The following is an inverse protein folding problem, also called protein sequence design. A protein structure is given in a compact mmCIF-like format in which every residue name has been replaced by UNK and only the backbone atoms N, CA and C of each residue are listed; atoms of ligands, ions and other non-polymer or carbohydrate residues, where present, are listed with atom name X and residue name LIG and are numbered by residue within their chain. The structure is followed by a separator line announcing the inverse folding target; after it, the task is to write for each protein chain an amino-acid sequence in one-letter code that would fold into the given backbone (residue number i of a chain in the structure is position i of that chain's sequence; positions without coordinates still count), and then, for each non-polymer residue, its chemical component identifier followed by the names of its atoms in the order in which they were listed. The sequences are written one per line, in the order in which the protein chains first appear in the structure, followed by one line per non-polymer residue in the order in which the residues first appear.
data_IF_644175745952
#
_entry.id   IF_644175745952
#
_cell.length_a   1.000
_cell.length_b   1.000
_cell.length_c   1.000
_cell.angle_alpha   90.00
_cell.angle_beta   90.00
_cell.angle_gamma   90.00
#
_symmetry.space_group_name_H-M   'P 1'
#
loop_
_entity.id
_entity.type
_entity.pdbx_description
1 polymer ?
#
# COMPACT_ATOMS: atom_id res chain seq x y z
N UNK A 1 2.95 -2.49 -20.43
CA UNK A 1 2.48 -1.17 -19.49
C UNK A 1 3.71 -0.50 -19.17
N UNK A 2 4.07 1.05 -19.40
CA UNK A 2 4.86 1.96 -18.62
C UNK A 2 5.10 2.05 -17.29
N UNK A 3 5.99 2.23 -15.96
CA UNK A 3 6.34 2.90 -15.43
C UNK A 3 4.88 4.01 -14.93
N UNK A 4 4.82 5.06 -15.53
CA UNK A 4 3.90 5.96 -15.42
C UNK A 4 2.39 5.62 -15.47
N UNK A 5 2.30 4.83 -16.40
CA UNK A 5 0.78 4.27 -16.46
C UNK A 5 0.52 3.20 -15.37
N UNK A 6 1.34 2.43 -14.77
CA UNK A 6 1.05 1.53 -13.61
C UNK A 6 0.93 2.80 -12.60
N UNK A 7 1.36 3.71 -12.41
CA UNK A 7 1.61 4.56 -11.19
C UNK A 7 0.17 5.45 -11.05
N UNK A 8 -0.16 5.69 -12.56
CA UNK A 8 -1.43 6.84 -13.10
C UNK A 8 -2.42 5.87 -12.70
N UNK A 9 -2.61 4.73 -13.27
CA UNK A 9 -3.97 3.60 -12.95
C UNK A 9 -4.07 3.46 -11.61
N UNK A 10 -3.04 3.71 -10.70
CA UNK A 10 -3.19 2.60 -9.45
C UNK A 10 -3.59 4.18 -8.42
N UNK A 11 -3.28 5.60 -9.08
CA UNK A 11 -4.04 6.26 -8.31
C UNK A 11 -5.37 7.11 -8.75
N UNK A 12 -5.82 6.44 -10.32
CA UNK A 12 -7.00 6.99 -10.74
C UNK A 12 -8.39 5.57 -10.22
N UNK A 13 -7.60 4.91 -9.85
CA UNK A 13 -8.90 3.32 -9.57
C UNK A 13 -8.96 4.28 -7.91
N UNK A 14 -8.05 4.17 -7.08
CA UNK A 14 -8.13 4.66 -5.70
C UNK A 14 -9.01 6.29 -5.26
N UNK A 15 -8.75 6.93 -6.09
CA UNK A 15 -9.82 8.71 -6.43
C UNK A 15 -10.52 7.57 -6.80
N UNK A 16 -11.02 6.77 -8.14
CA UNK A 16 -12.65 6.66 -8.04
C UNK A 16 -13.52 5.97 -7.10
N UNK A 17 -11.89 5.45 -6.01
CA UNK A 17 -12.86 4.57 -4.82
C UNK A 17 -13.13 5.86 -3.62
N UNK A 18 -12.73 7.09 -3.96
CA UNK A 18 -13.27 8.01 -3.12
C UNK A 18 -12.00 8.49 -1.82
N UNK A 19 -10.36 8.01 -2.69
CA UNK A 19 -9.24 7.99 -1.47
C UNK A 19 -8.94 9.49 -2.34
N UNK A 20 -8.52 10.63 -0.95
CA UNK A 20 -7.93 11.54 -1.84
C UNK A 20 -6.36 11.33 -1.81
N UNK A 21 -6.02 11.67 -3.31
CA UNK A 21 -4.39 11.64 -3.78
C UNK A 21 -3.48 12.60 -2.77
N UNK A 22 -2.49 11.99 -1.87
CA UNK A 22 -1.80 12.68 -1.45
C UNK A 22 -0.20 12.94 -1.82
N UNK A 23 0.85 14.05 -1.84
CA UNK A 23 1.51 14.21 -2.15
C UNK A 23 2.90 13.22 -1.46
N UNK A 24 4.19 12.68 -2.66
CA UNK A 24 5.08 11.71 -1.51
C UNK A 24 5.84 12.59 -0.96
N UNK A 25 5.79 12.27 0.47
CA UNK A 25 6.39 12.71 1.66
C UNK A 25 8.21 12.88 1.12
N UNK A 26 8.77 13.90 1.85
CA UNK A 26 10.26 13.91 1.65
C UNK A 26 11.05 12.56 2.15
N UNK A 27 12.23 12.11 1.29
CA UNK A 27 12.62 11.42 1.61
C UNK A 27 13.97 11.55 2.84
N UNK A 28 14.02 12.66 3.54
CA UNK A 28 13.83 12.57 4.64
C UNK A 28 13.22 12.99 5.32
N UNK A 29 12.83 12.28 6.28
CA UNK A 29 12.13 12.12 7.78
C UNK A 29 12.13 13.08 8.79
N UNK A 30 10.88 13.23 9.16
CA UNK A 30 10.83 14.31 10.54
C UNK A 30 10.98 13.16 11.59
N UNK A 31 11.18 11.65 11.47
CA UNK A 31 11.05 10.95 12.40
C UNK A 31 12.67 10.59 12.26
N UNK A 32 13.54 11.48 13.57
CA UNK A 32 15.08 10.82 13.23
C UNK A 32 15.57 9.43 13.60
N UNK A 33 14.85 8.70 13.95
CA UNK A 33 14.78 7.34 14.02
C UNK A 33 15.64 6.57 12.85
N UNK A 34 14.85 6.71 11.84
CA UNK A 34 15.44 6.49 10.55
C UNK A 34 15.59 7.07 9.75
N UNK A 35 17.35 7.01 8.85
CA UNK A 35 17.97 8.15 7.61
C UNK A 35 17.37 8.46 6.65
N UNK A 36 16.12 7.65 6.39
CA UNK A 36 15.27 8.01 5.50
C UNK A 36 14.07 7.49 5.29
N UNK A 37 12.76 7.60 4.43
CA UNK A 37 11.76 7.57 4.31
C UNK A 37 11.93 5.87 3.84
N UNK A 38 11.84 5.10 4.26
CA UNK A 38 11.77 3.49 3.69
C UNK A 38 10.43 2.97 3.64
N UNK A 39 9.32 3.68 3.55
CA UNK A 39 8.03 2.78 3.63
C UNK A 39 7.05 4.40 3.33
N UNK A 40 5.73 4.04 2.24
CA UNK A 40 4.93 5.06 2.30
C UNK A 40 3.85 5.32 3.71
N UNK A 41 3.91 3.96 4.31
CA UNK A 41 3.05 4.06 5.61
C UNK A 41 3.96 5.50 6.79
N UNK A 42 4.74 5.14 6.64
CA UNK A 42 6.07 6.04 7.66
C UNK A 42 5.90 7.29 7.90
N UNK A 43 4.87 8.14 7.15
CA UNK A 43 4.69 9.22 6.98
C UNK A 43 3.59 9.53 7.84
N UNK A 44 2.46 8.39 7.73
CA UNK A 44 1.05 8.38 8.05
C UNK A 44 1.01 7.99 9.47
N UNK A 45 1.71 7.58 10.33
CA UNK A 45 1.80 6.19 11.69
C UNK A 45 1.02 7.14 12.62
N UNK A 46 1.04 9.17 12.82
CA UNK A 46 0.52 9.53 13.73
C UNK A 46 -1.02 9.41 13.43
N UNK A 47 -1.67 9.89 12.06
CA UNK A 47 -2.78 9.26 11.72
C UNK A 47 -3.49 8.14 11.68
N UNK A 48 -2.73 6.77 11.55
CA UNK A 48 -3.16 5.56 11.62
C UNK A 48 -3.52 5.22 13.32
N UNK A 49 -2.51 5.85 13.74
CA UNK A 49 -2.52 5.17 15.10
C UNK A 49 -3.68 6.38 16.12
N UNK A 50 -4.04 6.86 15.21
CA UNK A 50 -5.57 7.71 15.97
C UNK A 50 -4.62 9.16 16.66
N UNK A 51 -3.59 9.93 16.58
CA UNK A 51 -3.49 10.56 17.48
C UNK A 51 -3.80 12.19 16.71
N UNK A 52 -3.88 12.10 15.30
CA UNK A 52 -4.60 13.69 15.03
C UNK A 52 -5.53 13.06 13.14
N UNK A 53 -6.29 13.59 12.95
CA UNK A 53 -7.01 13.33 11.84
C UNK A 53 -5.93 13.91 10.71
N UNK A 54 -5.93 13.33 9.44
CA UNK A 54 -5.50 13.57 8.21
C UNK A 54 -6.20 14.87 7.68
N UNK A 55 -5.77 16.28 7.38
CA UNK A 55 -6.66 17.14 6.90
C UNK A 55 -6.98 16.51 5.43
N UNK A 56 -6.54 15.59 4.32
CA UNK A 56 -7.78 15.13 3.23
C UNK A 56 -8.03 14.19 3.39
N UNK A 57 -8.50 13.91 4.60
CA UNK A 57 -9.53 12.66 5.00
C UNK A 57 -9.54 11.45 5.95
N UNK A 58 -10.21 10.50 5.43
CA UNK A 58 -10.08 9.16 6.01
C UNK A 58 -9.46 8.01 4.92
N UNK A 59 -10.04 8.39 3.99
CA UNK A 59 -9.21 7.80 2.44
C UNK A 59 -8.39 8.62 1.57
N UNK A 60 -6.99 7.64 1.79
CA UNK A 60 -5.55 7.85 1.16
C UNK A 60 -5.15 7.50 -0.14
N UNK A 61 -4.78 7.44 -0.79
CA UNK A 61 -3.50 7.40 -1.47
C UNK A 61 -2.27 8.11 -2.02
N UNK A 62 -1.29 7.57 -2.16
CA UNK A 62 -0.45 7.99 -3.14
C UNK A 62 0.99 6.63 -3.72
N UNK A 63 1.90 7.53 -4.61
CA UNK A 63 3.32 6.97 -5.11
C UNK A 63 4.18 7.77 -4.13
N UNK A 64 4.45 6.85 -3.22
CA UNK A 64 5.61 7.19 -2.12
C UNK A 64 7.14 6.81 -2.39
N UNK A 65 7.53 7.86 -2.76
CA UNK A 65 9.26 7.65 -2.69
C UNK A 65 9.90 7.57 -1.78
N UNK A 66 10.86 6.24 -1.39
CA UNK A 66 11.28 5.44 -0.69
C UNK A 66 12.80 5.37 -0.89
N UNK A 67 13.57 4.95 0.08
CA UNK A 67 15.31 4.57 0.32
C UNK A 67 15.04 3.52 0.84
N UNK A 68 15.61 2.47 0.63
CA UNK A 68 16.41 1.70 1.55
C UNK A 68 17.37 1.22 1.14
N UNK A 69 18.88 0.95 2.46
CA UNK A 69 20.12 0.77 2.03
C UNK A 69 20.42 -0.96 2.66
N UNK A 70 18.88 -1.40 2.98
CA UNK A 70 19.62 -2.50 4.07
C UNK A 70 20.02 -3.92 2.79
N UNK A 71 19.56 -3.51 1.35
CA UNK A 71 19.45 -4.35 0.54
C UNK A 71 21.12 -3.81 -0.83
N UNK A 72 21.96 -3.18 0.09
CA UNK A 72 22.43 -2.31 -1.09
C UNK A 72 23.63 -2.95 -1.62
N UNK A 73 23.92 -4.44 -1.27
CA UNK A 73 24.65 -4.94 -1.82
C UNK A 73 24.30 -6.54 -2.66
N UNK A 74 22.70 -6.34 -2.57
CA UNK A 74 22.50 -7.50 -3.55
C UNK A 74 21.14 -6.24 -4.45
N UNK A 75 21.25 -5.07 -5.22
CA UNK A 75 21.08 -4.29 -5.95
C UNK A 75 22.28 -4.79 -7.20
N UNK A 76 21.76 -5.05 -8.01
CA UNK A 76 22.35 -5.58 -9.36
C UNK A 76 21.39 -7.17 -10.04
N UNK A 77 20.82 -7.89 -9.29
CA UNK A 77 19.76 -8.31 -9.43
C UNK A 77 18.27 -7.75 -10.35
N UNK A 78 17.28 -8.33 -10.46
CA UNK A 78 16.02 -8.15 -10.95
C UNK A 78 14.89 -7.89 -10.25
N UNK A 79 15.42 -8.10 -8.40
CA UNK A 79 14.60 -7.95 -7.53
C UNK A 79 14.58 -6.58 -6.79
N UNK A 80 15.80 -6.65 -6.63
CA UNK A 80 16.60 -5.28 -5.07
C UNK A 80 16.76 -4.19 -5.88
N UNK A 81 16.32 -3.08 -4.92
CA UNK A 81 16.27 -1.51 -5.29
C UNK A 81 16.37 -0.95 -4.09
N UNK A 82 17.33 0.06 -4.23
CA UNK A 82 17.49 0.91 -3.32
C UNK A 82 16.70 2.27 -3.19
N UNK A 83 16.80 2.83 -4.28
CA UNK A 83 15.16 4.11 -4.73
C UNK A 83 14.00 3.09 -5.20
N UNK A 84 13.07 3.39 -4.93
CA UNK A 84 11.54 2.97 -5.69
C UNK A 84 10.53 3.55 -4.79
N UNK A 85 9.51 3.64 -5.56
CA UNK A 85 7.98 4.12 -5.59
C UNK A 85 7.53 3.25 -5.19
N UNK A 86 6.47 3.25 -3.83
CA UNK A 86 5.83 2.93 -2.99
C UNK A 86 4.15 2.66 -3.42
N UNK A 87 3.32 2.02 -4.17
CA UNK A 87 1.79 2.34 -4.24
C UNK A 87 1.05 2.16 -2.84
N UNK A 88 0.54 3.19 -2.66
CA UNK A 88 0.09 2.78 -0.97
C UNK A 88 -1.86 3.55 -1.15
N UNK A 89 -2.50 2.82 -0.44
CA UNK A 89 -3.62 3.40 0.27
C UNK A 89 -3.90 2.92 1.46
N UNK A 90 -4.70 3.61 1.89
CA UNK A 90 -4.30 3.75 3.26
C UNK A 90 -6.15 4.45 4.07
N UNK A 91 -6.76 3.29 5.05
CA UNK A 91 -8.09 3.72 5.63
C UNK A 91 -7.55 4.01 6.87
N UNK A 92 -8.38 5.57 7.12
CA UNK A 92 -7.86 5.86 8.34
C UNK A 92 -9.03 5.92 9.20
N UNK A 93 -9.90 4.91 9.72
CA UNK A 93 -10.86 4.24 10.47
C UNK A 93 -12.21 4.54 9.30
N UNK A 94 -11.71 4.46 7.99
CA UNK A 94 -13.32 4.50 6.91
C UNK A 94 -13.81 2.57 7.10
N UNK A 95 -12.56 2.17 6.31
CA UNK A 95 -13.10 0.78 5.84
C UNK A 95 -11.85 -0.27 5.85
N UNK A 96 -12.37 -1.77 5.93
CA UNK A 96 -11.17 -2.73 6.29
C UNK A 96 -10.95 -3.78 5.64
N UNK A 97 -10.93 -4.69 6.35
CA UNK A 97 -10.30 -5.90 4.81
C UNK A 97 -11.41 -6.41 4.18
N UNK A 98 -12.36 -6.23 4.31
CA UNK A 98 -13.64 -6.78 3.11
C UNK A 98 -13.47 -5.85 1.60
N UNK A 99 -13.55 -4.16 2.10
CA UNK A 99 -13.02 -3.48 0.84
C UNK A 99 -11.81 -3.50 0.18
N UNK A 100 -10.56 -3.71 1.07
CA UNK A 100 -9.65 -3.66 0.68
C UNK A 100 -9.25 -4.91 -0.30
N UNK A 101 -10.00 -6.03 0.23
CA UNK A 101 -9.80 -7.26 -0.87
C UNK A 101 -10.51 -7.33 -1.69
N UNK A 102 -11.51 -6.72 -1.98
CA UNK A 102 -12.97 -6.70 -3.00
C UNK A 102 -11.65 -5.35 -4.61
N UNK A 103 -11.18 -3.95 -3.57
CA UNK A 103 -10.48 -3.28 -4.34
C UNK A 103 -9.28 -4.11 -4.93
N UNK A 104 -8.52 -4.37 -4.23
CA UNK A 104 -7.36 -5.45 -4.85
C UNK A 104 -7.55 -6.14 -5.45
N UNK A 105 -8.35 -7.09 -5.72
CA UNK A 105 -8.91 -7.73 -6.80
C UNK A 105 -9.07 -7.67 -8.29
N UNK A 106 -10.12 -6.57 -7.69
CA UNK A 106 -10.88 -5.50 -8.66
C UNK A 106 -9.20 -4.96 -9.49
N UNK A 107 -8.67 -3.91 -9.18
CA UNK A 107 -7.41 -3.12 -9.53
C UNK A 107 -6.84 -4.49 -10.47
N UNK A 108 -6.17 -5.03 -9.91
CA UNK A 108 -5.24 -6.25 -10.65
C UNK A 108 -6.42 -7.23 -11.84
N UNK A 109 -7.22 -7.70 -11.81
CA UNK A 109 -8.13 -8.77 -12.62
C UNK A 109 -8.72 -7.88 -13.39
N UNK A 110 -9.32 -6.69 -13.33
CA UNK A 110 -10.37 -5.67 -14.34
C UNK A 110 -9.46 -4.92 -15.62
N UNK A 111 -9.75 -5.57 -16.65
CA UNK A 111 -9.15 -5.17 -17.91
C UNK A 111 -8.89 -3.83 -18.09
N UNK A 112 -10.15 -3.33 -17.44
CA UNK A 112 -9.95 -1.63 -17.12
C UNK A 112 -8.76 -0.93 -16.33
N UNK A 113 -8.26 -1.62 -15.50
CA UNK A 113 -6.87 -1.84 -14.93
C UNK A 113 -6.02 -2.03 -15.43
N UNK A 114 -5.14 -3.25 -14.23
CA UNK A 114 -4.15 -4.04 -14.81
C UNK A 114 -4.24 -5.24 -15.77
N UNK A 115 -5.57 -5.52 -15.52
CA UNK A 115 -5.60 -7.11 -16.35
C UNK A 115 -5.38 -7.87 -16.10
N UNK A 116 -4.45 -8.35 -15.09
CA UNK A 116 -4.09 -9.56 -14.84
C UNK A 116 -4.92 -10.77 -14.72
N UNK A 117 -4.59 -12.25 -15.13
CA UNK A 117 -5.22 -13.13 -15.34
C UNK A 117 -5.51 -13.82 -14.16
N UNK A 118 -6.54 -13.93 -13.17
CA UNK A 118 -6.88 -14.45 -11.92
C UNK A 118 -6.44 -15.49 -11.48
N UNK A 119 -5.88 -16.59 -12.65
CA UNK A 119 -4.89 -17.93 -12.46
C UNK A 119 -3.37 -17.44 -12.17
N UNK A 120 -2.91 -16.60 -12.08
CA UNK A 120 -1.74 -15.79 -12.06
C UNK A 120 -1.32 -15.20 -10.84
N UNK A 121 -2.57 -14.73 -10.15
CA UNK A 121 -2.25 -14.45 -8.85
C UNK A 121 -2.26 -15.76 -7.89
N UNK A 122 -1.81 -15.75 -6.64
CA UNK A 122 -1.16 -16.38 -5.94
C UNK A 122 -1.23 -15.75 -4.49
N UNK A 123 -2.33 -15.89 -3.45
CA UNK A 123 -2.44 -14.86 -2.07
C UNK A 123 -2.02 -15.86 -1.24
N UNK A 124 -0.97 -15.34 -0.09
CA UNK A 124 -0.54 -15.79 1.13
C UNK A 124 -1.43 -14.68 2.50
N UNK A 125 -1.66 -15.87 3.13
CA UNK A 125 -2.41 -15.02 4.40
C UNK A 125 -1.32 -15.15 5.36
N UNK A 126 -1.23 -14.54 6.72
CA UNK A 126 -0.81 -14.70 7.98
C UNK A 126 -1.74 -15.56 8.91
N UNK A 127 -1.05 -16.70 9.32
CA UNK A 127 -2.26 -17.40 10.57
C UNK A 127 -0.71 -17.64 11.47
N UNK A 128 -1.09 -17.19 12.63
CA UNK A 128 -0.21 -17.50 13.83
C UNK A 128 -1.13 -18.63 15.24
N UNK A 129 -0.73 -19.69 15.06
CA UNK A 129 -1.62 -20.65 15.75
C UNK A 129 -1.44 -20.41 17.61
N UNK A 130 -0.15 -20.11 17.61
CA UNK A 130 0.63 -19.60 19.00
C UNK A 130 -0.22 -18.94 19.06
N UNK A 131 -0.64 -17.67 18.75
CA UNK A 131 -1.21 -16.64 19.37
C UNK A 131 -2.61 -16.17 19.19
N UNK A 132 -3.53 -17.58 19.04
CA UNK A 132 -4.63 -17.69 18.28
C UNK A 132 -5.50 -16.35 17.33
N UNK A 133 -4.48 -16.25 16.31
CA UNK A 133 -4.59 -15.50 15.51
C UNK A 133 -4.85 -16.27 14.24
N UNK A 134 -6.58 -15.94 14.06
CA UNK A 134 -7.45 -16.78 12.51
C UNK A 134 -6.50 -16.21 11.18
N UNK A 135 -6.18 -17.46 10.53
CA UNK A 135 -5.79 -17.45 9.24
C UNK A 135 -6.63 -15.74 8.69
N UNK A 136 -6.00 -14.57 8.12
CA UNK A 136 -7.12 -13.82 7.47
C UNK A 136 -7.40 -14.38 6.21
N UNK A 137 -8.71 -15.28 5.94
CA UNK A 137 -9.45 -15.56 5.18
C UNK A 137 -10.09 -14.71 4.03
N UNK A 138 -10.26 -14.72 2.97
CA UNK A 138 -11.02 -14.17 2.19
C UNK A 138 -12.43 -14.10 2.32
N UNK A 139 -12.99 -15.29 3.14
CA UNK A 139 -14.17 -15.56 3.50
C UNK A 139 -15.10 -15.31 4.67
N UNK A 140 -13.67 -14.68 5.37
CA UNK A 140 -14.81 -14.11 6.87
C UNK A 140 -15.69 -13.01 6.95
N UNK A 141 -16.82 -13.21 6.36
CA UNK A 141 -17.71 -11.98 6.67
C UNK A 141 -18.01 -11.62 8.56
N UNK A 142 -17.62 -10.23 8.40
CA UNK A 142 -17.73 -9.55 9.47
C UNK A 142 -19.24 -9.64 9.78
N UNK A 143 -20.12 -10.07 10.49
CA UNK A 143 -20.99 -10.55 10.78
C UNK A 143 -21.32 -9.29 12.19
#
# INVERSE_FOLDING_TARGET
MTLNEVRQKFLDFFEEKGHAIIPSASLVPDDKTVLFTTAGMQPLVPYLMGERKHPSGARLANSQKCLRTDDILEVGDNRHLTFFEMLGNWSVGDYFKKEAIEWSFELLTSSQWFGIPPEKLYVTVFEDKGMGIPPASPGERAS
#
